data_IF_829864258962
#
_entry.id   IF_829864258962
#
_cell.length_a   1.000
_cell.length_b   1.000
_cell.length_c   1.000
_cell.angle_alpha   90.00
_cell.angle_beta   90.00
_cell.angle_gamma   90.00
#
_symmetry.space_group_name_H-M   'P 1'
#
loop_
_entity.id
_entity.type
_entity.pdbx_description
1 polymer ?
#
# COMPACT_ATOMS: atom_id res chain seq x y z
N UNK A 1 -14.09 -5.67 -8.86
CA UNK A 1 -15.07 -4.69 -7.53
C UNK A 1 -14.48 -3.35 -7.63
N UNK A 2 -15.12 -2.47 -7.67
CA UNK A 2 -14.23 -1.05 -7.46
C UNK A 2 -14.97 -0.76 -5.88
N UNK A 3 -14.12 -0.86 -4.72
CA UNK A 3 -14.62 -0.67 -3.41
C UNK A 3 -14.68 1.02 -3.27
N UNK A 4 -15.72 1.64 -4.13
CA UNK A 4 -15.48 2.73 -3.91
C UNK A 4 -14.09 3.51 -5.44
N UNK A 5 -14.70 4.78 -5.97
CA UNK A 5 -13.35 4.81 -6.61
C UNK A 5 -12.33 5.65 -5.07
N UNK A 6 -11.46 6.36 -5.65
CA UNK A 6 -10.16 7.46 -5.14
C UNK A 6 -9.24 6.35 -4.00
N UNK A 7 -9.38 5.15 -4.83
CA UNK A 7 -7.97 4.61 -4.09
C UNK A 7 -6.72 4.90 -4.70
N UNK A 8 -5.69 4.73 -4.36
CA UNK A 8 -4.30 5.15 -5.00
C UNK A 8 -3.69 4.22 -4.29
N UNK A 9 -3.47 3.29 -5.31
CA UNK A 9 -2.25 2.36 -5.63
C UNK A 9 -0.86 2.70 -5.16
N UNK A 10 0.24 1.82 -4.17
CA UNK A 10 0.92 2.52 -3.92
C UNK A 10 2.35 1.24 -4.21
N UNK A 11 1.59 0.22 -3.80
CA UNK A 11 2.76 -1.21 -4.11
C UNK A 11 1.33 -2.36 -4.71
N UNK A 12 2.23 -2.95 -6.14
CA UNK A 12 1.71 -4.25 -6.40
C UNK A 12 2.57 -5.67 -6.90
N UNK A 13 2.16 -6.40 -6.37
CA UNK A 13 2.71 -7.71 -6.80
C UNK A 13 1.88 -8.74 -7.49
N UNK A 14 2.13 -9.34 -8.50
CA UNK A 14 1.11 -10.07 -10.02
C UNK A 14 1.75 -11.50 -10.88
N UNK A 15 3.03 -11.05 -10.67
CA UNK A 15 3.75 -12.52 -11.70
C UNK A 15 5.26 -12.28 -10.72
N UNK A 16 6.08 -11.77 -9.59
CA UNK A 16 7.29 -11.54 -9.75
C UNK A 16 8.77 -11.17 -10.78
N UNK A 17 7.73 -10.85 -11.77
CA UNK A 17 8.94 -9.85 -12.93
C UNK A 17 9.62 -8.56 -12.02
N UNK A 18 9.44 -8.02 -11.24
CA UNK A 18 9.84 -6.82 -10.62
C UNK A 18 10.91 -7.22 -9.01
N UNK A 19 12.18 -6.72 -9.13
CA UNK A 19 13.00 -7.35 -8.34
C UNK A 19 12.94 -6.49 -6.97
N UNK A 20 12.29 -6.68 -5.84
CA UNK A 20 12.16 -6.22 -4.71
C UNK A 20 12.93 -6.09 -3.65
N UNK A 21 14.10 -6.52 -3.64
CA UNK A 21 15.36 -6.49 -3.26
C UNK A 21 15.97 -5.26 -3.48
N UNK A 22 15.76 -4.16 -3.23
CA UNK A 22 16.21 -3.02 -3.31
C UNK A 22 16.88 -1.86 -2.27
N UNK A 23 18.07 -1.02 -3.12
CA UNK A 23 18.42 -0.25 -1.64
C UNK A 23 17.65 0.80 -1.18
N UNK A 24 17.97 1.54 -0.20
CA UNK A 24 17.38 2.42 0.52
C UNK A 24 16.89 3.60 -0.98
N UNK A 25 17.90 3.98 -1.30
CA UNK A 25 17.23 5.08 -2.66
C UNK A 25 16.57 4.87 -3.23
N UNK A 26 16.27 3.46 -3.72
CA UNK A 26 14.96 3.21 -4.34
C UNK A 26 13.64 3.08 -3.76
N UNK A 27 13.75 2.53 -2.68
CA UNK A 27 12.66 2.23 -2.07
C UNK A 27 12.14 3.66 -1.51
N UNK A 28 12.83 4.90 -1.47
CA UNK A 28 12.68 6.35 -1.01
C UNK A 28 11.97 7.09 -2.34
N UNK A 29 12.65 6.96 -3.52
CA UNK A 29 12.48 7.39 -4.48
C UNK A 29 11.08 6.36 -5.57
N UNK A 30 10.61 4.94 -5.23
CA UNK A 30 10.22 4.31 -6.21
C UNK A 30 10.94 3.63 -7.28
N UNK A 31 9.95 2.56 -7.71
CA UNK A 31 10.72 1.81 -8.50
C UNK A 31 9.74 0.44 -9.11
N UNK A 32 10.03 -0.05 -10.33
CA UNK A 32 8.95 -0.96 -11.02
C UNK A 32 7.88 -0.13 -12.24
N UNK A 33 6.86 -0.71 -12.74
CA UNK A 33 5.90 -0.28 -13.89
C UNK A 33 5.02 0.56 -12.96
N UNK A 34 4.18 1.20 -12.23
CA UNK A 34 3.21 1.91 -12.37
C UNK A 34 2.33 2.39 -13.55
N UNK A 35 2.65 2.07 -14.65
CA UNK A 35 2.08 2.87 -15.88
C UNK A 35 1.33 1.62 -16.33
N UNK A 36 1.85 0.45 -16.28
CA UNK A 36 1.11 -0.83 -17.04
C UNK A 36 -0.08 -0.95 -16.12
N UNK A 37 -0.81 -1.61 -16.54
CA UNK A 37 -2.16 -2.60 -15.79
C UNK A 37 -1.76 -3.38 -14.92
N UNK A 38 -0.19 -4.33 -15.59
CA UNK A 38 -0.37 -5.23 -15.10
C UNK A 38 1.68 -4.77 -14.31
N UNK A 39 2.04 -4.42 -14.30
CA UNK A 39 3.53 -4.29 -13.58
C UNK A 39 3.30 -3.62 -12.33
N UNK A 40 4.13 -4.59 -11.72
CA UNK A 40 4.78 -4.86 -10.28
C UNK A 40 5.27 -3.20 -9.93
N UNK A 41 5.22 -2.90 -8.77
CA UNK A 41 6.26 -1.56 -8.77
C UNK A 41 5.64 -1.31 -6.77
N UNK A 42 6.56 -0.55 -6.54
CA UNK A 42 6.25 0.45 -5.69
C UNK A 42 6.58 1.57 -5.83
N UNK A 43 5.68 2.83 -5.42
CA UNK A 43 5.28 3.92 -5.45
C UNK A 43 6.49 5.06 -4.86
N UNK A 44 7.16 4.69 -4.02
CA UNK A 44 8.00 5.28 -3.34
C UNK A 44 7.75 5.35 -1.93
N UNK A 45 8.48 5.56 -0.90
CA UNK A 45 8.01 6.15 0.32
C UNK A 45 8.14 8.18 0.83
N UNK A 46 8.96 8.74 -0.23
CA UNK A 46 8.72 10.03 -0.03
C UNK A 46 7.16 10.27 -0.99
N UNK A 47 6.96 9.78 -2.46
CA UNK A 47 5.23 9.54 -2.35
C UNK A 47 4.49 9.49 -1.86
N UNK A 48 4.94 8.55 -1.14
CA UNK A 48 3.96 7.48 0.17
C UNK A 48 3.66 8.47 1.44
N UNK A 49 5.16 8.95 1.88
CA UNK A 49 4.92 10.03 2.62
C UNK A 49 3.78 10.97 2.72
N UNK A 50 3.95 11.78 2.05
CA UNK A 50 3.51 13.06 0.98
C UNK A 50 2.10 12.97 0.54
N UNK A 51 1.81 11.74 0.09
CA UNK A 51 0.10 11.33 0.19
C UNK A 51 -0.20 11.21 1.92
N UNK A 52 0.10 10.69 2.69
CA UNK A 52 -0.39 10.11 3.99
C UNK A 52 -0.41 11.73 4.87
N UNK A 53 0.44 12.58 4.90
CA UNK A 53 0.78 13.36 5.55
C UNK A 53 -0.43 14.21 5.27
N UNK A 54 -1.14 14.39 4.27
CA UNK A 54 -2.34 15.31 4.09
C UNK A 54 -3.25 15.23 4.48
N UNK A 55 -3.73 14.09 5.60
CA UNK A 55 -5.33 14.09 6.18
C UNK A 55 -5.19 12.52 7.09
N UNK A 56 -6.62 12.35 7.27
CA UNK A 56 -6.30 10.64 7.17
C UNK A 56 -6.84 9.94 6.38
N UNK A 57 -5.66 9.06 6.30
CA UNK A 57 -5.81 8.08 5.20
C UNK A 57 -6.20 6.81 5.61
N UNK A 58 -7.01 5.86 4.89
CA UNK A 58 -7.14 4.61 4.86
C UNK A 58 -6.23 3.47 4.24
N UNK A 59 -5.80 2.61 4.89
CA UNK A 59 -4.78 1.37 3.68
C UNK A 59 -5.98 -0.07 3.52
N UNK A 60 -6.02 -0.25 2.69
CA UNK A 60 -6.45 -1.99 1.57
C UNK A 60 -5.37 -2.44 1.57
N UNK A 61 -5.75 -3.99 1.96
CA UNK A 61 -4.36 -4.67 1.05
C UNK A 61 -5.54 -5.75 0.59
N UNK A 62 -5.49 -6.20 -0.70
CA UNK A 62 -5.93 -7.00 -1.81
C UNK A 62 -5.22 -8.24 -1.67
N UNK A 63 -5.51 -9.33 -1.34
CA UNK A 63 -4.82 -10.72 -1.62
C UNK A 63 -5.44 -11.70 -2.52
N UNK A 64 -4.27 -12.17 -3.22
CA UNK A 64 -4.88 -13.29 -4.11
C UNK A 64 -3.91 -14.39 -3.76
N UNK A 65 -4.20 -16.48 -3.52
CA UNK A 65 -3.40 -16.98 -3.68
C UNK A 65 -4.02 -17.75 -4.93
N UNK A 66 -2.69 -18.87 -4.95
CA UNK A 66 -2.51 -19.73 -6.28
C UNK A 66 -3.71 -20.77 -6.22
N UNK A 67 -4.51 -20.85 -5.58
CA UNK A 67 -5.62 -21.69 -5.33
C UNK A 67 -7.33 -20.56 -5.90
N UNK A 68 -6.53 -19.66 -6.02
CA UNK A 68 -7.47 -17.94 -7.08
C UNK A 68 -8.90 -17.76 -5.53
N UNK A 69 -8.17 -17.68 -4.72
CA UNK A 69 -9.11 -17.84 -3.14
C UNK A 69 -8.51 -16.21 -3.11
N UNK A 70 -9.45 -15.35 -3.00
CA UNK A 70 -9.16 -13.64 -2.54
C UNK A 70 -9.54 -13.26 -1.40
N UNK A 71 -8.77 -12.33 -0.68
CA UNK A 71 -9.20 -11.96 0.44
C UNK A 71 -8.39 -10.50 0.63
N UNK A 72 -9.23 -9.90 2.04
CA UNK A 72 -8.77 -8.84 2.00
C UNK A 72 -8.32 -8.26 3.75
N UNK A 73 -7.40 -6.93 3.96
CA UNK A 73 -7.53 -6.49 4.69
C UNK A 73 -7.47 -4.94 4.83
N UNK A 74 -8.38 -3.94 6.04
CA UNK A 74 -8.54 -2.41 6.06
C UNK A 74 -7.82 -1.95 7.30
N UNK A 75 -7.39 -1.23 7.33
CA UNK A 75 -6.68 -0.10 8.41
C UNK A 75 -7.43 1.08 7.69
N UNK A 76 -7.24 1.46 9.43
CA UNK A 76 -7.55 3.35 9.74
C UNK A 76 -6.54 4.04 10.06
N UNK A 77 -6.05 4.94 9.76
CA UNK A 77 -5.11 5.70 10.04
C UNK A 77 -4.02 5.44 9.70
N UNK A 78 -3.89 5.45 8.35
CA UNK A 78 -2.19 4.76 7.66
C UNK A 78 -1.49 5.56 7.32
N UNK A 79 -0.31 6.03 8.08
CA UNK A 79 0.28 7.16 7.58
C UNK A 79 2.11 6.48 7.83
N UNK A 80 3.13 7.36 6.73
CA UNK A 80 4.18 6.91 6.97
C UNK A 80 4.79 8.55 7.18
N UNK A 81 5.92 8.70 8.35
CA UNK A 81 6.90 9.43 8.47
C UNK A 81 7.78 9.88 7.50
N UNK A 82 7.85 10.99 7.63
CA UNK A 82 9.70 11.59 6.93
C UNK A 82 10.72 10.67 6.57
N UNK A 83 11.65 11.10 5.91
CA UNK A 83 12.62 10.03 5.61
C UNK A 83 13.64 10.55 6.81
N UNK A 84 13.72 11.34 7.70
CA UNK A 84 14.24 11.44 8.96
C UNK A 84 14.05 10.64 10.28
N UNK A 85 12.67 10.51 10.47
CA UNK A 85 11.92 9.71 10.57
C UNK A 85 12.28 8.11 10.83
N UNK A 86 12.55 7.78 9.09
CA UNK A 86 12.93 6.41 8.35
C UNK A 86 11.38 5.67 8.28
N UNK A 87 10.61 6.77 7.22
CA UNK A 87 9.14 6.00 7.37
C UNK A 87 8.93 5.37 7.93
N UNK A 88 8.84 5.61 9.10
CA UNK A 88 8.25 4.75 10.83
C UNK A 88 6.44 4.88 10.18
N UNK A 89 6.19 3.45 10.18
CA UNK A 89 4.80 3.09 10.01
C UNK A 89 3.73 3.60 11.06
N UNK A 90 2.65 4.70 10.51
CA UNK A 90 1.82 4.30 12.04
C UNK A 90 0.52 3.70 10.89
N UNK A 91 -0.40 3.08 12.05
CA UNK A 91 -1.52 1.87 11.30
C UNK A 91 -2.25 2.36 12.89
N UNK A 92 -3.21 2.68 12.29
CA UNK A 92 -4.96 2.65 13.33
C UNK A 92 -5.50 1.30 13.45
N UNK A 93 -6.80 1.60 13.90
CA UNK A 93 -7.49 0.13 13.98
C UNK A 93 -8.07 -0.66 12.65
N UNK A 94 -7.22 -2.01 12.95
CA UNK A 94 -7.84 -3.08 11.83
C UNK A 94 -9.29 -3.08 11.68
N UNK A 95 -10.27 -2.71 10.29
CA UNK A 95 -11.94 -2.15 10.54
C UNK A 95 -12.29 -3.55 10.17
N UNK A 96 -12.13 -4.02 9.02
CA UNK A 96 -12.43 -5.42 8.00
C UNK A 96 -11.44 -5.92 7.64
N UNK A 97 -12.14 -7.44 6.67
CA UNK A 97 -11.29 -8.17 6.14
C UNK A 97 -11.68 -9.46 6.39
N UNK A 98 -11.18 -10.14 5.62
CA UNK A 98 -11.25 -11.93 5.88
C UNK A 98 -10.04 -12.27 6.10
N UNK A 99 -8.67 -11.47 5.70
CA UNK A 99 -7.65 -12.25 5.84
C UNK A 99 -6.63 -12.38 7.22
N UNK A 100 -7.41 -11.70 8.29
CA UNK A 100 -6.84 -11.42 9.38
C UNK A 100 -5.82 -10.15 9.48
N UNK A 101 -5.79 -9.97 10.66
CA UNK A 101 -4.59 -8.60 10.94
C UNK A 101 -3.31 -9.11 11.25
N UNK A 102 -2.11 -9.14 9.72
CA UNK A 102 -0.93 -9.73 10.37
C UNK A 102 -0.26 -8.42 10.34
N UNK A 103 -0.61 -7.11 9.94
CA UNK A 103 0.55 -5.65 10.47
C UNK A 103 0.09 -5.17 11.84
N UNK A 104 -0.63 -5.91 12.35
CA UNK A 104 -0.68 -6.24 13.95
C UNK A 104 -1.32 -7.34 14.76
N UNK A 105 -0.38 -8.11 13.95
CA UNK A 105 -0.63 -9.74 14.62
C UNK A 105 -0.17 -10.24 16.36
N UNK A 106 -0.62 -9.36 17.52
CA UNK A 106 -0.52 -9.71 18.61
C UNK A 106 0.23 -8.75 19.07
N UNK A 107 0.62 -7.34 18.81
CA UNK A 107 1.24 -6.16 19.46
C UNK A 107 2.91 -6.04 18.91
N UNK A 108 3.28 -5.08 19.71
CA UNK A 108 4.47 -4.53 19.22
C UNK A 108 5.80 -5.29 18.79
N UNK A 109 5.75 -6.31 19.42
CA UNK A 109 6.45 -7.67 19.42
C UNK A 109 6.55 -7.89 17.62
N UNK A 110 5.74 -8.70 17.21
CA UNK A 110 5.03 -9.41 16.13
C UNK A 110 4.00 -8.37 14.85
N UNK A 111 3.96 -7.25 15.22
CA UNK A 111 3.31 -6.14 14.31
C UNK A 111 4.24 -4.96 13.67
N UNK A 112 3.85 -4.60 12.68
CA UNK A 112 4.77 -3.26 11.42
C UNK A 112 3.83 -1.99 12.32
N UNK A 113 3.24 -2.09 13.29
CA UNK A 113 2.59 -0.48 13.65
C UNK A 113 3.84 0.03 14.38
N UNK A 114 4.44 1.15 14.22
CA UNK A 114 5.34 2.17 14.68
C UNK A 114 6.63 1.55 14.53
N UNK A 115 7.19 0.60 13.52
CA UNK A 115 8.28 0.71 13.08
C UNK A 115 8.94 1.42 12.01
N UNK A 116 9.85 0.91 12.08
CA UNK A 116 11.07 1.97 11.07
C UNK A 116 10.96 0.97 9.93
N UNK A 117 11.05 1.91 8.86
CA UNK A 117 11.42 1.18 7.57
C UNK A 117 12.86 0.49 7.71
N UNK A 118 13.14 -0.17 6.63
CA UNK A 118 14.72 -1.13 6.83
C UNK A 118 14.70 -1.36 5.11
N UNK A 119 15.59 -1.14 4.65
CA UNK A 119 16.57 -1.77 3.63
C UNK A 119 17.61 -3.05 4.03
N UNK A 120 18.18 -3.31 2.75
CA UNK A 120 19.41 -4.07 3.05
C UNK A 120 20.68 -3.33 3.69
N UNK A 121 20.73 -2.25 3.38
CA UNK A 121 21.71 -1.16 3.00
C UNK A 121 21.32 0.09 4.17
N UNK A 122 20.20 0.09 4.69
CA UNK A 122 19.81 0.94 5.91
C UNK A 122 18.95 0.52 6.36
N UNK A 123 19.17 -0.34 7.24
CA UNK A 123 18.16 -1.61 8.65
C UNK A 123 17.48 -0.09 9.75
N UNK A 124 16.12 -0.54 9.68
CA UNK A 124 15.27 0.13 10.52
C UNK A 124 15.91 -0.04 12.00
N UNK A 125 15.93 0.57 13.05
CA UNK A 125 16.26 0.86 14.16
C UNK A 125 15.76 -0.13 15.07
N UNK A 126 14.61 -0.22 15.01
CA UNK A 126 13.89 -1.45 15.63
C UNK A 126 14.47 -3.08 15.51
N UNK A 127 15.23 -3.21 14.08
CA UNK A 127 16.05 -4.01 14.13
C UNK A 127 16.98 -4.06 14.92
N UNK A 128 17.53 -3.35 16.10
CA UNK A 128 18.63 -3.51 16.99
C UNK A 128 18.17 -5.07 17.91
N UNK A 129 17.09 -5.25 17.82
CA UNK A 129 16.67 -6.04 18.87
C UNK A 129 16.74 -7.82 18.19
N UNK A 130 17.31 -7.76 16.61
CA UNK A 130 17.09 -8.89 15.55
C UNK A 130 19.17 -9.06 15.11
N UNK A 131 19.70 -7.17 15.83
CA UNK A 131 21.42 -8.16 15.86
C UNK A 131 21.84 -8.36 17.10
N UNK A 132 21.43 -8.78 18.37
CA UNK A 132 21.61 -9.77 19.22
C UNK A 132 20.91 -11.12 19.13
N UNK A 133 20.05 -11.23 18.29
CA UNK A 133 19.45 -12.60 17.90
C UNK A 133 20.72 -13.10 16.86
N UNK A 134 21.30 -13.12 15.93
CA UNK A 134 21.91 -12.85 14.73
C UNK A 134 23.27 -13.20 15.23
N UNK A 135 23.46 -12.50 16.93
CA UNK A 135 24.85 -12.56 17.54
C UNK A 135 24.91 -13.90 18.76
N UNK A 136 23.41 -14.64 18.59
CA UNK A 136 23.28 -15.30 19.97
C UNK A 136 24.46 -16.96 19.59
N UNK A 137 25.24 -17.33 19.27
CA UNK A 137 26.34 -18.15 19.54
C UNK A 137 25.78 -19.22 20.29
N UNK A 138 25.32 -20.31 19.58
CA UNK A 138 24.83 -21.84 19.97
C UNK A 138 23.95 -22.50 20.98
N UNK A 139 24.34 -21.65 22.02
CA UNK A 139 23.96 -22.50 23.57
C UNK A 139 22.82 -22.37 24.30
N UNK A 140 22.23 -21.26 24.43
CA UNK A 140 21.10 -21.31 25.18
C UNK A 140 19.71 -21.19 25.02
N UNK A 141 18.57 -21.25 25.31
CA UNK A 141 17.34 -20.93 25.33
C UNK A 141 16.36 -20.56 24.02
N UNK A 142 15.65 -21.52 23.38
CA UNK A 142 14.30 -21.75 23.25
C UNK A 142 13.51 -20.57 22.21
N UNK A 143 14.57 -19.40 22.06
CA UNK A 143 14.11 -17.95 21.08
C UNK A 143 13.40 -18.51 19.47
N UNK A 144 12.83 -17.97 19.10
CA UNK A 144 12.75 -18.26 17.43
C UNK A 144 13.75 -17.36 16.91
N UNK A 145 14.57 -17.69 16.15
CA UNK A 145 15.66 -17.18 15.53
C UNK A 145 15.13 -16.43 14.09
N UNK A 146 14.60 -15.15 14.21
CA UNK A 146 14.03 -14.27 13.09
C UNK A 146 15.11 -14.25 12.21
N UNK A 147 15.38 -15.02 11.06
CA UNK A 147 16.34 -15.27 10.28
C UNK A 147 15.81 -13.58 9.24
N UNK A 148 17.49 -12.98 9.24
CA UNK A 148 17.54 -11.79 8.50
C UNK A 148 16.77 -11.69 7.54
N UNK A 149 16.23 -10.61 7.22
CA UNK A 149 15.42 -10.56 5.90
C UNK A 149 15.60 -9.68 5.03
N UNK A 150 16.77 -10.27 4.25
CA UNK A 150 18.02 -9.71 3.46
C UNK A 150 17.45 -9.08 1.78
N UNK A 151 16.25 -9.43 1.58
CA UNK A 151 15.14 -9.35 0.08
C UNK A 151 14.20 -8.63 0.20
N UNK A 152 13.94 -7.76 0.67
CA UNK A 152 13.11 -6.71 0.61
C UNK A 152 13.10 -5.39 1.23
N UNK A 153 12.65 -4.19 1.19
CA UNK A 153 12.78 -2.86 2.35
C UNK A 153 10.96 -3.69 2.62
N UNK A 154 11.02 -2.88 3.70
CA UNK A 154 9.91 -3.24 5.19
C UNK A 154 9.78 -2.91 6.36
N UNK A 155 8.80 -2.48 6.76
CA UNK A 155 9.22 -2.36 8.39
C UNK A 155 9.14 -3.78 8.58
N UNK A 156 9.92 -3.69 9.29
CA UNK A 156 10.62 -5.17 9.56
C UNK A 156 10.37 -4.98 11.79
N UNK A 157 9.34 -5.98 11.65
CA UNK A 157 9.63 -6.33 13.52
C UNK A 157 10.17 -7.90 13.80
N UNK A 158 9.93 -8.00 14.55
CA UNK A 158 10.86 -9.33 14.79
C UNK A 158 9.74 -10.80 14.40
N UNK A 159 10.01 -11.23 13.43
CA UNK A 159 10.01 -12.51 12.45
C UNK A 159 8.34 -12.20 12.08
N UNK A 160 8.37 -11.28 11.61
CA UNK A 160 7.32 -10.54 10.57
C UNK A 160 6.27 -11.08 10.53
N UNK A 161 5.08 -10.80 10.86
CA UNK A 161 3.81 -11.57 10.57
C UNK A 161 2.90 -10.81 9.19
N UNK A 162 3.87 -10.21 8.69
CA UNK A 162 3.29 -10.36 7.01
C UNK A 162 4.79 -9.49 6.44
N UNK A 163 5.12 -9.48 5.41
CA UNK A 163 6.35 -9.31 4.07
C UNK A 163 6.08 -9.15 2.81
N UNK A 164 4.91 -7.87 2.36
CA UNK A 164 4.17 -8.21 1.04
C UNK A 164 5.57 -7.85 -0.35
N UNK A 165 6.77 -7.44 0.70
CA UNK A 165 7.64 -7.10 -0.35
C UNK A 165 8.37 -7.98 -1.00
N UNK A 166 8.68 -9.11 0.08
CA UNK A 166 9.53 -10.44 -0.21
C UNK A 166 9.57 -10.75 -1.96
N UNK A 167 10.22 -12.37 -1.11
CA UNK A 167 11.05 -12.91 -2.67
C UNK A 167 9.55 -13.69 -3.01
N UNK A 168 9.21 -13.45 -4.63
CA UNK A 168 8.33 -14.20 -5.59
C UNK A 168 8.56 -15.38 -5.13
N UNK A 169 7.61 -16.26 -4.36
CA UNK A 169 7.55 -17.93 -4.55
C UNK A 169 5.99 -17.58 -5.62
N UNK A 170 5.94 -19.35 -5.79
CA UNK A 170 4.83 -20.03 -6.62
C UNK A 170 4.12 -20.64 -5.34
N UNK A 171 3.21 -19.80 -4.40
CA UNK A 171 2.38 -20.60 -3.69
C UNK A 171 3.13 -21.25 -1.97
N UNK A 172 3.46 -22.53 -2.19
CA UNK A 172 4.47 -23.05 -0.40
C UNK A 172 5.83 -23.13 -0.97
N UNK A 173 6.36 -22.86 -0.11
CA UNK A 173 8.10 -22.57 -0.45
C UNK A 173 8.62 -23.40 0.71
N UNK A 174 10.12 -23.61 0.27
CA UNK A 174 11.18 -23.76 0.97
C UNK A 174 12.28 -23.41 0.70
N UNK A 175 12.97 -22.67 2.06
CA UNK A 175 13.97 -21.95 1.68
C UNK A 175 14.77 -21.63 3.24
N UNK A 176 15.59 -20.83 3.05
CA UNK A 176 16.66 -20.99 4.33
C UNK A 176 16.14 -19.73 5.42
N UNK A 177 15.21 -18.60 4.95
CA UNK A 177 14.51 -17.84 5.15
C UNK A 177 13.00 -17.67 5.19
N UNK A 178 11.77 -17.27 5.63
CA UNK A 178 11.06 -16.92 5.76
C UNK A 178 10.71 -15.62 5.17
N UNK A 179 11.00 -15.65 3.59
CA UNK A 179 11.52 -14.28 2.79
C UNK A 179 10.45 -14.10 1.75
N UNK A 180 9.33 -15.13 1.75
CA UNK A 180 8.35 -14.90 0.71
C UNK A 180 7.51 -13.67 0.67
N UNK A 181 6.27 -13.79 -0.20
CA UNK A 181 5.87 -12.70 -0.07
C UNK A 181 4.41 -12.95 0.64
N UNK A 182 4.52 -12.85 1.93
CA UNK A 182 3.72 -13.25 2.90
C UNK A 182 2.90 -12.37 3.91
N UNK A 183 1.68 -12.96 4.33
CA UNK A 183 0.24 -12.86 5.24
C UNK A 183 0.35 -13.74 6.18
N UNK A 184 0.78 -13.98 7.42
CA UNK A 184 0.70 -14.85 8.30
C UNK A 184 -0.41 -15.39 8.47
N UNK A 185 -1.63 -14.29 9.53
CA UNK A 185 -2.81 -14.77 9.56
C UNK A 185 -3.67 -15.29 9.01
N UNK A 186 -3.13 -15.46 7.44
CA UNK A 186 -3.93 -16.11 6.22
C UNK A 186 -3.61 -17.80 6.40
N UNK A 187 -2.17 -17.64 5.51
CA UNK A 187 -1.25 -18.96 5.05
C UNK A 187 -0.18 -19.41 5.88
N UNK A 188 0.32 -18.46 6.99
CA UNK A 188 1.13 -18.83 7.64
C UNK A 188 2.60 -18.10 7.09
N UNK A 189 3.67 -18.61 7.47
CA UNK A 189 5.15 -17.95 6.90
C UNK A 189 5.71 -18.65 5.24
N UNK A 190 5.02 -20.04 5.07
CA UNK A 190 5.41 -20.79 4.36
C UNK A 190 4.97 -21.00 2.70
N UNK A 191 4.29 -19.94 2.94
CA UNK A 191 3.14 -19.33 1.69
C UNK A 191 3.39 -18.23 0.98
N UNK A 192 3.99 -18.24 -0.28
CA UNK A 192 3.49 -17.13 -0.97
C UNK A 192 2.57 -16.41 -1.56
N UNK A 193 2.01 -15.74 -1.89
CA UNK A 193 1.03 -14.75 -2.08
C UNK A 193 0.97 -14.73 -3.58
N UNK A 194 -0.14 -15.01 -4.39
CA UNK A 194 0.06 -14.78 -6.27
C UNK A 194 0.07 -13.52 -6.66
N UNK A 195 -0.84 -12.57 -5.76
CA UNK A 195 -1.21 -11.06 -5.78
C UNK A 195 -1.11 -10.55 -5.03
N UNK A 196 -1.03 -9.17 -4.83
CA UNK A 196 -0.76 -8.09 -3.59
C UNK A 196 -1.29 -6.72 -4.41
N UNK A 197 -2.07 -5.95 -3.94
CA UNK A 197 -2.36 -4.81 -4.08
C UNK A 197 -2.37 -3.84 -2.95
N UNK A 198 -1.74 -2.86 -2.33
CA UNK A 198 -2.01 -2.06 -1.40
C UNK A 198 -2.58 -0.60 -1.98
N UNK A 199 -3.09 -0.21 -1.17
CA UNK A 199 -3.63 1.42 -1.54
C UNK A 199 -4.19 1.88 -0.38
N UNK A 200 -3.86 3.51 -0.57
CA UNK A 200 -4.73 4.05 0.23
C UNK A 200 -5.60 5.12 -0.03
N UNK A 201 -6.85 5.44 0.42
CA UNK A 201 -7.57 6.36 0.25
C UNK A 201 -8.18 7.45 1.31
N UNK A 202 -7.94 8.81 0.74
CA UNK A 202 -8.50 9.91 2.01
C UNK A 202 -9.77 9.70 2.54
N UNK A 203 -10.19 9.60 3.98
CA UNK A 203 -11.00 9.51 4.42
C UNK A 203 -12.34 10.48 3.90
N UNK A 204 -11.84 11.30 4.20
CA UNK A 204 -12.66 12.57 3.39
C UNK A 204 -12.61 12.81 2.30
N UNK A 205 -12.74 12.13 1.29
CA UNK A 205 -12.82 12.22 -0.08
C UNK A 205 -14.27 12.42 -0.71
N UNK A 206 -14.71 13.52 -0.90
CA UNK A 206 -15.61 13.71 -1.35
C UNK A 206 -15.90 13.56 -2.75
N UNK A 207 -16.68 12.61 -2.98
CA UNK A 207 -17.30 12.20 -4.69
C UNK A 207 -17.07 13.66 -5.24
N UNK A 208 -16.63 13.47 -6.67
CA UNK A 208 -16.27 14.53 -7.30
C UNK A 208 -17.55 15.46 -7.64
N UNK A 209 -18.06 16.44 -7.95
CA UNK A 209 -19.00 17.34 -7.46
C UNK A 209 -19.75 16.71 -9.00
N UNK A 210 -21.02 16.91 -9.27
CA UNK A 210 -21.99 15.76 -10.51
C UNK A 210 -20.84 16.82 -11.82
N UNK A 211 -20.83 16.00 -12.81
CA UNK A 211 -19.94 16.97 -13.83
C UNK A 211 -21.29 17.31 -14.20
N UNK A 212 -21.15 19.00 -14.19
CA UNK A 212 -22.20 19.79 -15.06
C UNK A 212 -22.30 19.51 -16.34
N UNK A 213 -22.15 18.27 -17.24
CA UNK A 213 -22.14 17.96 -18.65
C UNK A 213 -22.90 19.63 -18.95
N UNK A 214 -22.79 19.52 -20.32
CA UNK A 214 -22.72 21.23 -20.89
C UNK A 214 -23.76 21.93 -20.60
N UNK A 215 -23.65 22.70 -19.77
CA UNK A 215 -24.12 24.10 -19.27
C UNK A 215 -23.95 25.23 -19.99
N UNK A 216 -23.20 24.72 -21.83
CA UNK A 216 -22.77 25.95 -22.45
C UNK A 216 -23.51 25.89 -23.17
N UNK A 217 -24.18 24.96 -23.73
CA UNK A 217 -24.30 25.13 -25.61
C UNK A 217 -26.33 26.01 -25.39
N UNK A 218 -27.33 26.00 -23.91
CA UNK A 218 -28.02 26.76 -23.88
C UNK A 218 -27.96 28.17 -24.00
N UNK A 219 -26.56 28.39 -23.27
CA UNK A 219 -26.44 30.03 -22.84
C UNK A 219 -25.65 30.87 -24.36
N UNK A 220 -25.29 29.90 -25.19
CA UNK A 220 -24.53 30.12 -26.06
C UNK A 220 -25.80 30.46 -27.51
N UNK A 221 -27.05 29.81 -27.17
CA UNK A 221 -28.18 29.89 -28.45
C UNK A 221 -29.26 30.68 -27.56
N UNK A 222 -29.06 31.33 -26.51
CA UNK A 222 -30.34 32.01 -25.85
C UNK A 222 -30.35 33.56 -26.22
N UNK A 223 -29.22 34.42 -26.69
CA UNK A 223 -29.48 35.33 -27.20
C UNK A 223 -29.39 36.02 -28.57
N UNK A 224 -30.35 35.71 -28.95
CA UNK A 224 -30.93 36.50 -30.37
C UNK A 224 -32.40 36.04 -30.80
N UNK A 225 -33.31 37.31 -30.88
CA UNK A 225 -34.65 37.29 -31.08
C UNK A 225 -35.66 37.14 -30.04
N UNK A 226 -35.79 38.10 -28.98
CA UNK A 226 -36.97 39.12 -29.05
C UNK A 226 -36.67 40.39 -28.65
N UNK A 227 -36.86 41.53 -29.41
CA UNK A 227 -36.81 42.65 -29.43
C UNK A 227 -36.97 43.20 -31.32
N UNK A 228 -38.11 43.57 -31.33
CA UNK A 228 -38.82 44.43 -32.27
C UNK A 228 -40.37 44.47 -32.64
N UNK A 229 -40.63 44.59 -31.44
CA UNK A 229 -42.11 45.21 -31.30
C UNK A 229 -42.48 46.37 -31.67
N UNK A 230 -43.05 46.30 -33.13
CA UNK A 230 -43.47 46.90 -34.17
C UNK A 230 -44.10 48.44 -33.78
N UNK A 231 -43.96 49.38 -34.78
CA UNK A 231 -44.70 50.93 -35.06
C UNK A 231 -45.34 50.27 -36.59
N UNK A 232 -47.06 50.22 -36.36
CA UNK A 232 -47.29 50.22 -37.78
C UNK A 232 -47.62 51.56 -38.38
N UNK A 233 -47.53 52.19 -39.44
CA UNK A 233 -48.33 52.92 -40.54
C UNK A 233 -48.61 52.07 -41.59
N UNK A 234 -49.82 52.13 -42.54
CA UNK A 234 -50.17 52.41 -43.73
C UNK A 234 -49.68 53.93 -44.68
N UNK A 235 -49.33 53.48 -45.52
CA UNK A 235 -50.36 54.60 -46.76
C UNK A 235 -49.48 54.39 -47.91
N UNK A 236 -49.97 54.22 -49.30
CA UNK A 236 -50.21 53.63 -50.66
C UNK A 236 -48.84 53.05 -51.28
#
# INVERSE_FOLDING_TARGET
MSNGGGWTVFQRRTDGQENFDRAWVEYKNGFGDQFSPDGEFWLGNDPLHYITSQGDYELRVNMEDFEENQRFAEYKKFRVDEEKDQYQLHLGEYTAGDAGDALDAGGPMWGSAGVKFGTFDRPGETNQLSADAAAADDDDKGGAKCIRHDRSGWWFSRCESGNLNGHYYKGPYEALAEDGVVWYTWHGWWYSMKSVVMMVRAKDLQPPPPSDGPMLLQQLLGNNLEDVQGDGAELW
#
